data_IF_374250355839
#
_entry.id   IF_374250355839
#
_cell.length_a   1.000
_cell.length_b   1.000
_cell.length_c   1.000
_cell.angle_alpha   90.00
_cell.angle_beta   90.00
_cell.angle_gamma   90.00
#
_symmetry.space_group_name_H-M   'P 1'
#
loop_
_entity.id
_entity.type
_entity.pdbx_description
1 polymer ?
#
# COMPACT_ATOMS: atom_id res chain seq x y z
N UNK A 1 13.49 5.91 -42.19
CA UNK A 1 12.87 5.46 -40.67
C UNK A 1 11.56 6.70 -40.81
N UNK A 2 10.62 6.99 -41.88
CA UNK A 2 9.67 7.91 -42.12
C UNK A 2 8.20 7.70 -42.67
N UNK A 3 8.14 5.89 -42.46
CA UNK A 3 7.38 5.65 -44.00
C UNK A 3 6.18 4.92 -43.43
N UNK A 4 6.49 4.65 -42.10
CA UNK A 4 5.09 3.56 -41.85
C UNK A 4 3.70 4.57 -40.99
N UNK A 5 3.45 5.97 -41.03
CA UNK A 5 2.57 6.50 -40.79
C UNK A 5 1.74 6.99 -41.68
N UNK A 6 1.55 6.80 -43.07
CA UNK A 6 1.50 6.98 -43.88
C UNK A 6 -0.16 6.15 -44.52
N UNK A 7 -0.46 5.24 -43.41
CA UNK A 7 -1.55 4.20 -43.93
C UNK A 7 -2.79 4.33 -42.94
N UNK A 8 -2.70 5.37 -41.63
CA UNK A 8 -3.67 5.81 -40.77
C UNK A 8 -4.55 7.61 -41.43
N UNK A 9 -4.70 7.92 -42.76
CA UNK A 9 -5.27 8.57 -43.59
C UNK A 9 -6.62 9.39 -43.14
N UNK A 10 -7.61 8.39 -42.82
CA UNK A 10 -8.43 9.02 -41.58
C UNK A 10 -9.13 8.78 -40.22
N UNK A 11 -8.44 8.07 -39.46
CA UNK A 11 -8.88 7.62 -38.54
C UNK A 11 -8.74 8.36 -36.96
N UNK A 12 -7.31 9.27 -37.30
CA UNK A 12 -7.09 10.06 -35.63
C UNK A 12 -7.82 11.28 -35.50
N UNK A 13 -8.00 12.00 -36.14
CA UNK A 13 -8.38 13.38 -36.86
C UNK A 13 -10.58 13.18 -36.58
N UNK A 14 -10.97 12.33 -37.64
CA UNK A 14 -12.17 11.80 -37.22
C UNK A 14 -12.52 11.10 -35.51
N UNK A 15 -11.20 11.04 -34.74
CA UNK A 15 -11.40 10.57 -33.57
C UNK A 15 -11.35 11.50 -32.41
N UNK A 16 -10.79 12.31 -32.88
CA UNK A 16 -11.33 13.65 -31.91
C UNK A 16 -12.54 14.92 -32.27
N UNK A 17 -12.70 14.63 -33.10
CA UNK A 17 -14.02 15.15 -33.25
C UNK A 17 -15.09 14.39 -33.17
N UNK A 18 -15.00 13.53 -33.07
CA UNK A 18 -16.88 11.93 -32.85
C UNK A 18 -16.31 11.95 -31.32
N UNK A 19 -15.50 12.04 -30.57
CA UNK A 19 -14.99 11.63 -29.32
C UNK A 19 -15.80 12.20 -28.50
N UNK A 20 -16.25 13.95 -28.76
CA UNK A 20 -16.79 14.32 -27.64
C UNK A 20 -18.09 13.85 -27.05
N UNK A 21 -19.17 13.12 -27.82
CA UNK A 21 -20.06 12.40 -27.54
C UNK A 21 -20.19 10.47 -26.79
N UNK A 22 -18.86 9.97 -27.10
CA UNK A 22 -18.74 8.60 -27.09
C UNK A 22 -18.66 8.41 -25.45
N UNK A 23 -19.22 6.54 -24.96
CA UNK A 23 -19.18 6.34 -23.57
C UNK A 23 -18.03 5.88 -23.57
N UNK A 24 -17.47 5.19 -22.04
CA UNK A 24 -16.60 4.94 -21.42
C UNK A 24 -16.00 3.24 -22.14
N UNK A 25 -17.60 2.70 -22.64
CA UNK A 25 -17.36 1.46 -23.23
C UNK A 25 -17.31 1.80 -25.34
N UNK A 26 -17.98 2.03 -25.67
CA UNK A 26 -17.66 3.23 -27.06
C UNK A 26 -15.96 3.49 -27.12
N UNK A 27 -15.75 4.15 -26.53
CA UNK A 27 -14.12 4.65 -26.39
C UNK A 27 -12.87 3.29 -26.23
N UNK A 28 -13.51 2.12 -25.51
CA UNK A 28 -12.29 1.06 -25.78
C UNK A 28 -12.62 0.25 -26.61
N UNK A 29 -13.78 -0.38 -27.41
CA UNK A 29 -14.09 -1.17 -28.46
C UNK A 29 -13.43 -0.40 -29.22
N UNK A 30 -12.86 1.58 -29.44
CA UNK A 30 -12.62 2.15 -30.66
C UNK A 30 -10.95 2.15 -29.92
N UNK A 31 -10.56 1.92 -29.08
CA UNK A 31 -9.40 1.84 -28.83
C UNK A 31 -8.34 0.72 -28.73
N UNK A 32 -9.45 -0.22 -28.86
CA UNK A 32 -9.12 -1.79 -29.34
C UNK A 32 -8.82 -1.74 -30.30
N UNK A 33 -10.10 -1.50 -31.54
CA UNK A 33 -9.63 -1.92 -32.98
C UNK A 33 -8.46 -0.67 -33.65
N UNK A 34 -7.79 0.40 -33.38
CA UNK A 34 -6.93 0.87 -33.68
C UNK A 34 -5.50 0.49 -32.84
N UNK A 35 -5.62 0.23 -32.00
CA UNK A 35 -4.18 0.41 -30.89
C UNK A 35 -3.83 -1.39 -30.77
N UNK A 36 -5.24 -2.15 -30.94
CA UNK A 36 -4.63 -3.75 -30.62
C UNK A 36 -3.52 -4.87 -30.96
N UNK A 37 -3.38 -3.98 -32.40
CA UNK A 37 -2.20 -5.15 -33.22
C UNK A 37 -1.38 -3.95 -32.56
N UNK A 38 -0.92 -2.76 -32.60
CA UNK A 38 0.41 -2.59 -32.28
C UNK A 38 0.51 -3.01 -30.72
N UNK A 39 -0.26 -2.27 -29.39
CA UNK A 39 -0.22 -3.22 -28.25
C UNK A 39 0.80 -5.05 -28.38
N UNK A 40 -0.02 -5.64 -28.95
CA UNK A 40 0.40 -6.52 -29.18
C UNK A 40 1.81 -7.23 -29.71
N UNK A 41 1.81 -6.39 -30.50
CA UNK A 41 3.62 -6.20 -31.05
C UNK A 41 4.49 -5.52 -29.91
N UNK A 42 4.31 -4.63 -28.88
CA UNK A 42 5.33 -4.89 -28.13
C UNK A 42 4.93 -5.63 -27.05
N UNK A 43 3.80 -5.95 -26.93
CA UNK A 43 3.75 -7.28 -26.06
C UNK A 43 4.49 -8.69 -26.16
N UNK A 44 4.40 -8.79 -27.26
CA UNK A 44 5.60 -9.81 -28.18
C UNK A 44 7.22 -9.35 -27.99
N UNK A 45 7.38 -8.02 -27.71
CA UNK A 45 9.04 -7.90 -27.67
C UNK A 45 9.31 -8.00 -25.94
N UNK A 46 8.33 -8.51 -25.00
CA UNK A 46 8.78 -8.44 -23.91
C UNK A 46 8.84 -9.80 -23.44
N UNK A 47 10.05 -10.15 -23.58
CA UNK A 47 10.65 -11.85 -23.42
C UNK A 47 10.14 -12.11 -22.15
N UNK A 48 9.26 -13.57 -22.19
CA UNK A 48 9.00 -14.02 -20.83
C UNK A 48 7.68 -13.63 -20.46
N UNK A 49 6.77 -13.74 -21.79
CA UNK A 49 5.05 -13.59 -21.18
C UNK A 49 4.62 -14.89 -21.62
N UNK A 50 3.74 -15.56 -20.66
CA UNK A 50 2.88 -16.79 -21.22
C UNK A 50 1.81 -16.48 -21.96
N UNK A 51 1.86 -17.09 -23.00
CA UNK A 51 -0.03 -16.59 -24.06
C UNK A 51 -1.10 -16.52 -23.00
N UNK A 52 -1.26 -17.00 -21.98
CA UNK A 52 -2.68 -16.70 -21.61
C UNK A 52 -1.98 -14.77 -20.76
N UNK A 53 -1.07 -14.64 -20.58
CA UNK A 53 -0.63 -13.14 -19.52
C UNK A 53 -0.36 -11.99 -20.84
N UNK A 54 -0.52 -12.84 -21.92
CA UNK A 54 -0.40 -11.89 -23.00
C UNK A 54 -2.05 -10.87 -23.25
N UNK A 55 -2.79 -11.65 -23.00
CA UNK A 55 -4.14 -11.36 -23.61
C UNK A 55 -4.61 -10.09 -22.40
N UNK A 56 -4.47 -10.87 -20.72
CA UNK A 56 -4.64 -10.34 -20.22
C UNK A 56 -3.74 -8.92 -19.90
N UNK A 57 -2.66 -8.89 -20.13
CA UNK A 57 -1.80 -7.18 -20.71
C UNK A 57 -2.33 -6.76 -21.77
N UNK A 58 -2.77 -7.13 -22.96
CA UNK A 58 -3.83 -6.35 -23.89
C UNK A 58 -4.97 -5.61 -22.78
N UNK A 59 -5.54 -6.69 -23.30
CA UNK A 59 -7.12 -6.18 -22.01
C UNK A 59 -7.14 -4.93 -21.19
N UNK A 60 -5.75 -5.03 -20.25
CA UNK A 60 -5.88 -3.96 -19.19
C UNK A 60 -4.76 -3.00 -19.75
N UNK A 61 -3.85 -3.28 -20.52
CA UNK A 61 -3.40 -2.20 -21.74
C UNK A 61 -4.60 -0.76 -22.46
N UNK A 62 -5.38 -1.43 -23.03
CA UNK A 62 -6.18 -1.06 -23.71
C UNK A 62 -7.14 -0.41 -22.64
N UNK A 63 -7.52 -0.81 -21.46
CA UNK A 63 -8.14 -0.12 -20.40
C UNK A 63 -7.79 1.20 -20.40
N UNK A 64 -6.54 0.99 -19.62
CA UNK A 64 -5.62 2.70 -19.24
C UNK A 64 -5.78 3.21 -20.45
N UNK A 65 -4.98 2.90 -21.47
CA UNK A 65 -5.36 3.46 -22.72
C UNK A 65 -6.38 4.49 -22.85
N UNK A 66 -7.21 4.09 -22.73
CA UNK A 66 -8.83 4.15 -23.09
C UNK A 66 -9.08 5.43 -22.03
N UNK A 67 -8.52 4.88 -21.15
CA UNK A 67 -9.03 6.12 -19.51
C UNK A 67 -7.98 7.34 -20.01
N UNK A 68 -7.04 7.17 -20.23
CA UNK A 68 -5.89 8.09 -20.21
C UNK A 68 -6.32 9.16 -22.02
N UNK A 69 -6.83 8.69 -22.78
CA UNK A 69 -6.99 9.45 -24.13
C UNK A 69 -8.68 10.26 -23.63
N UNK A 70 -9.42 9.42 -22.64
CA UNK A 70 -10.31 9.87 -22.18
C UNK A 70 -10.49 11.28 -21.50
N UNK A 71 -9.46 11.38 -20.39
CA UNK A 71 -9.16 12.56 -19.47
C UNK A 71 -8.93 13.62 -20.28
N UNK A 72 -7.98 13.68 -21.69
CA UNK A 72 -7.23 14.11 -22.46
C UNK A 72 -7.92 14.96 -23.57
N UNK A 73 -9.16 14.55 -23.42
CA UNK A 73 -10.21 15.14 -24.47
C UNK A 73 -10.11 16.01 -24.58
N UNK A 74 -10.43 17.46 -23.68
CA UNK A 74 -10.35 18.93 -24.00
C UNK A 74 -8.69 19.41 -24.32
N UNK A 75 -7.76 18.27 -25.07
CA UNK A 75 -6.38 18.90 -25.09
C UNK A 75 -5.95 18.05 -26.20
N UNK A 76 -6.86 17.42 -26.99
CA UNK A 76 -6.60 16.23 -27.88
C UNK A 76 -6.09 17.14 -29.66
N UNK A 77 -6.88 18.22 -29.72
CA UNK A 77 -5.98 19.20 -30.98
C UNK A 77 -4.04 19.38 -30.42
N UNK A 78 -3.96 19.30 -29.40
CA UNK A 78 -2.12 19.73 -28.93
C UNK A 78 -1.95 18.31 -29.23
N UNK A 79 -2.15 16.68 -29.23
CA UNK A 79 -1.90 15.84 -28.90
C UNK A 79 -1.27 15.51 -30.47
N UNK A 80 0.48 14.81 -30.84
CA UNK A 80 0.48 14.64 -32.02
C UNK A 80 0.64 13.25 -32.31
N UNK A 81 -0.08 12.68 -33.85
CA UNK A 81 -0.56 11.28 -32.95
C UNK A 81 0.89 10.50 -33.03
N UNK A 82 1.79 10.85 -33.08
CA UNK A 82 3.49 10.28 -33.03
C UNK A 82 3.63 9.75 -32.20
N UNK A 83 3.14 11.05 -31.12
CA UNK A 83 3.78 10.96 -29.51
C UNK A 83 2.91 9.54 -28.81
N UNK A 84 1.45 9.40 -29.30
CA UNK A 84 1.17 8.20 -28.32
C UNK A 84 1.69 7.04 -28.79
N UNK A 85 2.01 6.60 -30.58
CA UNK A 85 2.07 5.53 -30.74
C UNK A 85 4.07 5.19 -30.05
N UNK A 86 4.79 6.23 -29.67
CA UNK A 86 5.94 6.37 -29.18
C UNK A 86 6.02 5.70 -27.41
N UNK A 87 5.04 6.36 -27.15
CA UNK A 87 4.41 5.65 -25.26
C UNK A 87 4.22 4.67 -24.93
N UNK A 88 3.65 4.05 -26.45
CA UNK A 88 2.96 2.67 -25.94
C UNK A 88 3.69 1.54 -25.19
N UNK A 89 5.26 1.94 -25.84
CA UNK A 89 6.08 0.59 -25.51
C UNK A 89 6.22 1.19 -23.84
N UNK A 90 6.36 2.25 -22.93
CA UNK A 90 6.55 2.83 -21.78
C UNK A 90 4.83 1.84 -21.50
N UNK A 91 4.20 2.77 -21.76
CA UNK A 91 2.65 1.68 -21.05
C UNK A 91 2.53 0.39 -21.25
N UNK A 92 2.79 -0.17 -22.24
CA UNK A 92 2.85 -1.82 -21.96
C UNK A 92 3.68 -2.18 -20.95
N UNK A 93 5.01 -1.41 -20.48
CA UNK A 93 5.78 -2.01 -19.56
C UNK A 93 5.08 -1.86 -18.22
N UNK A 94 4.61 -0.44 -17.91
CA UNK A 94 3.88 0.38 -17.07
C UNK A 94 2.83 -0.99 -16.71
N UNK A 95 1.62 -1.19 -17.68
CA UNK A 95 1.10 -2.16 -17.20
C UNK A 95 1.54 -4.08 -16.79
N UNK A 96 2.44 -4.00 -17.37
CA UNK A 96 2.85 -5.19 -16.98
C UNK A 96 3.83 -4.93 -15.42
N UNK A 97 4.25 -4.54 -14.92
CA UNK A 97 4.31 -3.64 -13.85
C UNK A 97 3.06 -3.70 -12.59
N UNK A 98 2.24 -3.08 -13.21
CA UNK A 98 0.93 -2.98 -12.25
C UNK A 98 0.03 -4.54 -12.31
N UNK A 99 -0.12 -5.11 -13.29
CA UNK A 99 -0.03 -6.70 -12.96
C UNK A 99 0.27 -7.30 -12.02
N UNK A 100 1.60 -7.49 -12.47
CA UNK A 100 2.72 -7.94 -11.37
C UNK A 100 2.34 -7.50 -10.21
N UNK A 101 2.76 -6.53 -9.08
CA UNK A 101 2.16 -5.32 -8.20
C UNK A 101 0.79 -6.41 -7.71
N UNK A 102 -0.22 -6.75 -8.26
CA UNK A 102 -1.25 -7.02 -7.86
C UNK A 102 -1.48 -8.55 -7.70
N UNK A 103 -0.14 -9.07 -7.90
CA UNK A 103 -0.10 -10.57 -7.82
C UNK A 103 0.81 -10.73 -6.39
N UNK A 104 1.06 -10.08 -5.67
CA UNK A 104 2.56 -10.36 -4.68
C UNK A 104 1.36 -10.27 -3.19
N UNK A 105 1.64 -11.03 -2.26
CA UNK A 105 1.76 -10.74 -0.79
C UNK A 105 2.76 -9.69 -0.40
N UNK A 106 2.35 -8.71 0.20
CA UNK A 106 2.97 -8.14 0.99
C UNK A 106 3.95 -8.32 1.79
N UNK A 107 5.56 -7.48 1.19
CA UNK A 107 6.25 -7.23 2.34
C UNK A 107 7.12 -5.77 1.98
N UNK A 108 7.46 -5.37 3.03
CA UNK A 108 8.97 -4.55 2.57
C UNK A 108 9.95 -4.51 1.41
N UNK A 109 10.47 -5.43 1.00
CA UNK A 109 11.25 -5.29 0.34
C UNK A 109 10.48 -5.57 -1.13
N UNK A 110 9.38 -6.37 -1.07
CA UNK A 110 8.94 -5.85 -2.88
C UNK A 110 8.04 -5.02 -2.89
N UNK A 111 7.49 -4.46 -2.00
CA UNK A 111 7.23 -3.14 -1.83
C UNK A 111 8.19 -1.96 -2.74
N UNK A 112 9.17 -1.92 -1.81
CA UNK A 112 10.54 -1.25 -2.33
C UNK A 112 10.92 -0.96 -3.74
N UNK A 113 11.10 -2.52 -3.87
CA UNK A 113 11.23 -3.12 -5.49
C UNK A 113 10.40 -3.00 -6.35
N UNK A 114 9.13 -2.77 -6.00
CA UNK A 114 8.07 -2.01 -7.00
C UNK A 114 7.81 -0.67 -7.08
N UNK A 115 8.55 0.11 -5.97
CA UNK A 115 8.04 1.23 -5.99
C UNK A 115 9.71 2.14 -6.47
N UNK A 116 10.92 1.21 -6.47
CA UNK A 116 12.25 1.27 -7.76
C UNK A 116 11.74 1.45 -8.95
N UNK A 117 11.12 0.29 -9.41
CA UNK A 117 11.02 0.41 -10.61
C UNK A 117 9.65 1.27 -11.34
N UNK A 118 8.75 1.54 -10.67
CA UNK A 118 7.88 2.22 -10.63
C UNK A 118 8.22 3.86 -11.09
N UNK A 119 9.70 3.99 -10.03
CA UNK A 119 10.09 5.74 -10.68
C UNK A 119 10.56 5.89 -12.02
N UNK A 120 11.50 4.48 -12.28
CA UNK A 120 11.82 4.01 -13.64
C UNK A 120 10.75 4.32 -14.88
N UNK A 121 9.42 3.70 -15.12
CA UNK A 121 8.96 3.39 -15.63
C UNK A 121 7.92 4.55 -15.87
N UNK A 122 7.76 5.44 -15.01
CA UNK A 122 7.48 6.47 -14.93
C UNK A 122 7.74 7.81 -14.50
N UNK A 123 8.60 8.29 -15.78
CA UNK A 123 9.41 9.45 -15.81
C UNK A 123 8.55 10.55 -15.31
N UNK A 124 7.32 11.36 -15.56
CA UNK A 124 6.70 12.17 -15.13
C UNK A 124 6.24 12.54 -13.43
N UNK A 125 6.37 10.97 -12.48
CA UNK A 125 6.42 11.37 -11.43
C UNK A 125 7.43 12.24 -10.52
N UNK A 126 8.60 12.30 -11.30
CA UNK A 126 9.88 12.69 -10.31
C UNK A 126 9.39 14.58 -10.45
N UNK A 127 8.24 14.42 -11.57
CA UNK A 127 8.14 16.51 -12.02
C UNK A 127 6.94 16.81 -10.68
N UNK A 128 6.26 15.61 -10.52
CA UNK A 128 5.16 15.92 -9.84
C UNK A 128 5.04 16.57 -8.77
N UNK A 129 6.29 16.34 -7.75
CA UNK A 129 6.21 17.38 -6.47
C UNK A 129 7.11 18.88 -6.77
N UNK A 130 7.70 18.89 -7.63
CA UNK A 130 8.48 20.32 -8.58
C UNK A 130 6.67 20.97 -9.09
N UNK A 131 5.87 20.14 -9.60
CA UNK A 131 4.65 20.75 -10.11
C UNK A 131 3.96 21.34 -9.07
N UNK A 132 3.97 20.78 -8.01
CA UNK A 132 3.00 20.59 -6.71
C UNK A 132 3.48 22.16 -6.32
N UNK A 133 4.49 22.35 -5.71
CA UNK A 133 5.29 23.44 -5.16
C UNK A 133 5.12 24.18 -6.18
N UNK A 134 5.18 24.76 -7.50
CA UNK A 134 5.18 25.64 -7.92
C UNK A 134 4.25 26.36 -8.38
N UNK A 135 2.64 25.48 -7.93
CA UNK A 135 1.29 25.50 -7.73
C UNK A 135 1.34 26.94 -7.41
N UNK A 136 0.47 28.16 -7.68
CA UNK A 136 0.25 29.02 -6.82
C UNK A 136 -1.11 29.11 -6.20
N UNK A 137 -1.47 28.06 -5.56
CA UNK A 137 -2.16 28.08 -4.64
C UNK A 137 -2.25 28.12 -3.11
N UNK A 138 -3.25 28.65 -2.31
CA UNK A 138 -3.37 28.68 -0.92
C UNK A 138 -3.48 27.70 -0.25
N UNK A 139 -3.64 26.55 -0.91
CA UNK A 139 -4.09 24.88 -0.10
C UNK A 139 -3.35 24.85 0.77
N UNK A 140 -3.47 24.70 2.55
CA UNK A 140 -2.89 23.90 3.37
C UNK A 140 -1.64 22.98 3.11
N UNK A 141 -1.70 22.00 2.04
CA UNK A 141 -1.01 20.76 1.40
C UNK A 141 0.01 21.81 0.63
N UNK A 142 0.18 22.31 -0.12
CA UNK A 142 0.64 22.89 -1.27
C UNK A 142 1.93 23.61 -0.43
N UNK A 143 0.93 24.49 1.09
CA UNK A 143 2.04 25.37 1.59
C UNK A 143 3.33 24.93 2.41
N UNK A 144 2.33 23.12 2.77
CA UNK A 144 3.33 22.59 3.18
C UNK A 144 4.88 21.84 2.69
N UNK A 145 3.83 21.55 1.31
CA UNK A 145 5.24 21.11 0.39
C UNK A 145 6.03 22.24 0.16
N UNK A 146 5.88 23.63 0.15
CA UNK A 146 6.76 24.76 -0.56
C UNK A 146 7.70 24.36 1.08
N UNK A 147 7.02 24.77 2.18
CA UNK A 147 7.83 24.50 3.26
C UNK A 147 8.97 23.59 3.97
N UNK A 148 8.77 22.56 3.39
CA UNK A 148 9.12 21.67 3.50
C UNK A 148 10.23 21.03 2.86
N UNK A 149 9.83 21.14 1.20
CA UNK A 149 10.71 20.44 0.12
C UNK A 149 11.32 21.80 -0.73
N UNK A 150 12.16 22.11 0.75
CA UNK A 150 12.91 23.49 -0.02
C UNK A 150 14.12 23.05 -0.85
N UNK A 151 15.05 21.59 -0.80
CA UNK A 151 15.65 21.18 -1.56
C UNK A 151 15.25 20.45 -2.34
N UNK A 152 15.99 20.50 -4.04
CA UNK A 152 15.47 19.09 -4.84
C UNK A 152 16.05 17.90 -4.52
N UNK A 153 16.74 17.70 -3.90
CA UNK A 153 17.25 16.48 -3.10
C UNK A 153 16.72 15.59 -2.43
N UNK A 154 15.62 16.22 -1.59
CA UNK A 154 14.42 15.88 -0.66
C UNK A 154 13.15 15.06 -1.76
N UNK A 155 13.24 15.58 -3.34
CA UNK A 155 12.20 15.21 -4.14
C UNK A 155 12.16 13.33 -4.13
N UNK A 156 13.32 12.92 -5.17
CA UNK A 156 13.11 11.39 -5.12
C UNK A 156 13.07 10.62 -3.82
N UNK A 157 12.76 10.64 -3.06
CA UNK A 157 13.03 10.09 -1.54
C UNK A 157 11.42 10.08 -1.13
N UNK A 158 10.67 11.28 -1.18
CA UNK A 158 9.52 11.54 -0.81
C UNK A 158 8.61 10.92 -2.04
N UNK A 159 8.95 11.18 -3.06
CA UNK A 159 8.32 10.46 -4.10
C UNK A 159 8.23 8.84 -4.16
N UNK A 160 8.97 7.62 -3.67
CA UNK A 160 9.51 6.71 -3.60
C UNK A 160 8.58 6.04 -2.27
N UNK A 161 8.71 6.96 -1.45
CA UNK A 161 7.92 6.69 -0.06
C UNK A 161 6.20 6.62 -0.71
N UNK A 162 5.81 7.87 -1.22
CA UNK A 162 4.60 8.11 -1.68
C UNK A 162 3.78 6.83 -2.57
N UNK A 163 5.00 6.73 -3.38
CA UNK A 163 4.54 5.13 -4.42
C UNK A 163 4.30 4.42 -3.81
N UNK A 164 4.98 3.48 -2.65
CA UNK A 164 4.85 2.53 -1.78
C UNK A 164 3.57 2.81 -0.92
N UNK A 165 3.56 3.63 -0.44
CA UNK A 165 2.06 3.80 0.09
C UNK A 165 0.89 3.60 -0.70
N UNK A 166 0.91 4.24 -2.06
CA UNK A 166 0.46 4.26 -3.49
C UNK A 166 -0.17 2.30 -3.55
N UNK A 167 1.11 1.63 -3.90
CA UNK A 167 1.03 0.49 -4.37
C UNK A 167 0.56 -0.38 -2.98
N UNK A 168 0.35 -0.17 -1.59
CA UNK A 168 -0.27 -0.71 -0.93
C UNK A 168 -1.10 -0.71 -0.77
N UNK A 169 -1.99 0.56 -1.18
CA UNK A 169 -3.58 0.73 -1.59
C UNK A 169 -3.84 -0.03 -2.36
N UNK A 170 -3.42 0.28 -3.80
CA UNK A 170 -3.97 -0.35 -4.72
C UNK A 170 -3.95 -1.40 -4.21
N UNK A 171 -3.02 -2.68 -3.64
CA UNK A 171 -2.92 -3.72 -3.84
C UNK A 171 -4.34 -4.40 -2.73
N UNK A 172 -4.85 -3.48 -2.12
CA UNK A 172 -6.63 -3.72 -1.47
C UNK A 172 -7.81 -4.36 -2.52
N UNK A 173 -7.79 -4.84 -2.78
CA UNK A 173 -9.01 -5.89 -3.86
C UNK A 173 -10.05 -4.63 -3.96
N UNK A 174 -10.81 -4.46 -2.83
CA UNK A 174 -11.99 -3.59 -2.56
C UNK A 174 -11.71 -1.83 -2.88
N UNK A 175 -10.43 -1.42 -3.14
CA UNK A 175 -10.36 -0.22 -3.13
C UNK A 175 -9.07 -0.15 -4.63
N UNK A 176 -8.98 -1.21 -5.18
CA UNK A 176 -8.10 -0.98 -6.40
C UNK A 176 -9.04 -0.53 -7.49
N UNK A 177 -8.26 1.21 -8.29
CA UNK A 177 -8.84 2.06 -8.87
C UNK A 177 -8.67 0.88 -10.43
N UNK A 178 -9.45 0.89 -11.37
CA UNK A 178 -9.55 -0.03 -12.31
C UNK A 178 -8.53 0.67 -13.25
N UNK A 179 -8.26 2.26 -13.18
CA UNK A 179 -7.07 2.73 -14.46
C UNK A 179 -6.35 3.79 -12.88
N UNK A 180 -4.93 3.40 -13.37
CA UNK A 180 -4.42 4.23 -12.24
C UNK A 180 -3.18 5.20 -13.15
N UNK A 181 -2.63 5.27 -14.89
CA UNK A 181 -2.21 6.25 -15.46
C UNK A 181 -2.82 7.36 -15.95
N UNK A 182 -2.30 8.34 -16.34
CA UNK A 182 -2.54 9.18 -16.89
C UNK A 182 -0.96 10.03 -17.64
N UNK A 183 -1.02 10.69 -18.58
CA UNK A 183 -0.21 11.46 -19.07
C UNK A 183 -0.32 12.70 -18.11
N UNK A 184 1.27 13.34 -18.44
CA UNK A 184 1.07 14.89 -18.56
C UNK A 184 1.21 15.79 -19.12
N UNK A 185 1.38 16.78 -18.97
CA UNK A 185 1.33 18.15 -20.32
C UNK A 185 2.43 17.87 -21.16
N UNK A 186 3.35 17.64 -21.09
CA UNK A 186 4.36 16.78 -21.64
C UNK A 186 4.49 15.64 -22.50
N UNK A 187 3.29 14.52 -22.18
CA UNK A 187 2.91 13.38 -22.61
C UNK A 187 3.89 12.48 -22.31
N UNK A 188 4.24 12.66 -20.98
CA UNK A 188 5.05 11.82 -20.24
C UNK A 188 4.32 10.46 -19.54
N UNK A 189 4.47 9.66 -19.31
CA UNK A 189 3.56 8.17 -18.68
C UNK A 189 3.82 8.86 -16.84
N UNK A 190 2.46 9.02 -16.61
CA UNK A 190 2.61 9.26 -14.83
C UNK A 190 1.39 8.24 -14.22
N UNK A 191 1.50 8.21 -12.83
CA UNK A 191 0.33 8.37 -12.20
C UNK A 191 -0.70 9.07 -12.29
N UNK A 192 -1.74 8.58 -12.13
CA UNK A 192 -3.44 9.34 -11.95
C UNK A 192 -2.82 10.69 -10.80
N UNK A 193 -2.54 11.85 -10.90
CA UNK A 193 -2.13 13.04 -9.67
C UNK A 193 -3.35 12.87 -8.87
N UNK A 194 -4.99 12.63 -8.87
CA UNK A 194 -5.73 12.25 -7.60
C UNK A 194 -5.40 10.92 -6.82
N UNK A 195 -4.73 9.86 -7.14
CA UNK A 195 -4.09 9.11 -6.67
C UNK A 195 -2.72 8.87 -6.02
N UNK A 196 -1.72 9.52 -6.82
CA UNK A 196 -0.49 9.97 -5.86
C UNK A 196 -0.63 11.12 -5.14
N UNK A 197 -1.42 12.45 -5.46
CA UNK A 197 -0.95 13.96 -4.39
C UNK A 197 -1.44 13.46 -2.94
N UNK A 198 -2.43 12.41 -2.62
CA UNK A 198 -3.05 12.47 -1.08
C UNK A 198 -1.72 11.63 -0.31
N UNK A 199 -0.99 10.79 -1.27
CA UNK A 199 0.32 9.82 -0.46
C UNK A 199 1.48 10.68 -0.44
N UNK A 200 1.54 11.66 -1.66
CA UNK A 200 2.80 12.58 -1.72
C UNK A 200 2.45 13.62 -0.34
N UNK A 201 1.32 14.36 -0.08
CA UNK A 201 1.10 15.02 1.61
C UNK A 201 1.39 14.10 2.75
N UNK A 202 0.98 13.57 2.46
CA UNK A 202 1.04 12.76 3.59
C UNK A 202 2.88 12.09 3.97
N UNK A 203 3.62 11.92 3.06
CA UNK A 203 5.09 11.31 2.89
C UNK A 203 5.45 12.89 3.51
N UNK A 204 5.42 14.03 2.55
CA UNK A 204 6.00 15.44 2.62
C UNK A 204 5.23 15.76 4.13
N UNK A 205 4.21 15.22 4.77
CA UNK A 205 3.67 15.29 6.41
C UNK A 205 5.09 14.92 7.47
N UNK A 206 5.38 13.70 6.88
CA UNK A 206 5.82 12.31 7.97
C UNK A 206 7.56 12.99 7.68
N UNK A 207 8.00 13.40 6.08
CA UNK A 207 9.19 13.84 6.41
C UNK A 207 9.32 15.18 7.57
N UNK A 208 8.41 16.13 7.07
CA UNK A 208 8.50 17.24 7.81
C UNK A 208 8.51 16.79 9.42
N UNK A 209 7.61 16.27 9.89
CA UNK A 209 7.33 15.86 11.54
C UNK A 209 9.07 15.14 12.05
N UNK A 210 9.77 14.06 10.80
CA UNK A 210 10.76 13.55 11.67
C UNK A 210 12.14 14.25 11.11
N UNK A 211 11.84 14.90 9.78
CA UNK A 211 13.22 15.03 9.77
C UNK A 211 13.31 16.91 9.85
N UNK A 212 12.29 17.64 9.60
CA UNK A 212 12.42 19.01 9.35
C UNK A 212 11.48 19.80 10.81
N UNK A 213 12.21 20.19 11.88
CA UNK A 213 11.78 20.14 13.39
C UNK A 213 10.57 21.43 13.34
N UNK A 214 9.89 22.20 12.20
CA UNK A 214 9.37 23.31 11.92
C UNK A 214 7.69 22.44 11.95
N UNK A 215 7.66 21.46 11.28
CA UNK A 215 5.85 20.84 10.95
C UNK A 215 5.44 20.06 12.18
N UNK A 216 6.14 19.84 12.92
CA UNK A 216 6.06 19.07 13.86
C UNK A 216 4.43 19.29 14.86
N UNK A 217 4.60 20.93 15.33
CA UNK A 217 3.21 20.91 16.12
C UNK A 217 1.76 21.18 15.62
N UNK A 218 1.78 21.48 14.04
CA UNK A 218 0.53 21.28 13.12
C UNK A 218 -0.56 20.46 13.30
N UNK A 219 0.55 19.39 12.61
CA UNK A 219 0.24 18.17 12.46
C UNK A 219 -0.13 17.40 13.96
N UNK A 220 0.48 17.03 14.66
CA UNK A 220 0.30 16.63 16.09
C UNK A 220 -0.72 17.16 16.68
N UNK A 221 -0.98 18.53 16.58
CA UNK A 221 -2.57 19.26 17.22
C UNK A 221 -3.65 18.23 16.62
N UNK A 222 -3.59 18.71 14.91
CA UNK A 222 -4.54 17.88 13.91
C UNK A 222 -5.08 16.34 14.59
N UNK A 223 -4.10 15.47 14.38
CA UNK A 223 -3.74 14.47 14.83
C UNK A 223 -4.39 14.20 16.43
N UNK A 224 -3.94 14.92 17.00
CA UNK A 224 -4.11 14.81 18.70
C UNK A 224 -5.47 14.02 19.08
N UNK A 225 -6.78 15.57 18.43
CA UNK A 225 -7.73 15.60 18.22
C UNK A 225 -8.56 14.15 18.22
N UNK A 226 -8.42 13.66 17.49
CA UNK A 226 -9.11 12.24 17.32
C UNK A 226 -8.33 11.25 17.90
N UNK A 227 -6.90 10.83 17.93
CA UNK A 227 -6.03 10.01 19.01
C UNK A 227 -6.85 10.41 20.73
N UNK A 228 -7.41 11.45 20.69
CA UNK A 228 -7.39 11.78 21.94
C UNK A 228 -8.79 10.95 22.64
N UNK A 229 -10.12 11.24 21.48
CA UNK A 229 -11.23 11.03 21.92
C UNK A 229 -11.23 8.97 21.70
N UNK A 230 -10.34 8.37 20.94
CA UNK A 230 -10.12 7.27 20.89
C UNK A 230 -9.28 6.68 22.44
N UNK A 231 -8.70 7.29 22.79
CA UNK A 231 -8.05 6.57 23.78
C UNK A 231 -9.03 6.94 25.68
N UNK A 232 -9.38 8.17 25.20
CA UNK A 232 -10.61 8.54 26.40
C UNK A 232 -11.58 7.95 26.40
N UNK A 233 -12.56 6.97 25.26
CA UNK A 233 -13.46 5.85 25.14
C UNK A 233 -12.78 4.95 25.84
N UNK A 234 -11.38 4.32 25.76
CA UNK A 234 -10.52 3.07 26.05
C UNK A 234 -10.26 3.17 27.98
N UNK A 235 -10.23 4.22 28.68
CA UNK A 235 -9.71 4.51 29.70
C UNK A 235 -10.71 4.41 30.61
N UNK A 236 -10.83 3.98 31.93
CA UNK A 236 -11.75 4.25 33.12
C UNK A 236 -11.87 5.71 33.74
N UNK A 237 -12.62 5.92 34.34
CA UNK A 237 -13.39 7.03 34.97
C UNK A 237 -12.01 7.67 35.63
N UNK A 238 -10.79 7.84 36.39
CA UNK A 238 -10.22 8.77 36.87
C UNK A 238 -9.57 9.07 35.76
N UNK A 239 -8.90 10.11 36.14
CA UNK A 239 -7.77 11.17 35.23
C UNK A 239 -7.88 10.74 33.49
N UNK A 240 -8.85 10.25 33.28
CA UNK A 240 -9.05 10.08 31.59
C UNK A 240 -7.72 11.08 30.68
N UNK A 241 -7.79 12.46 30.81
CA UNK A 241 -7.66 13.16 30.06
C UNK A 241 -6.06 13.30 29.94
N UNK A 242 -5.34 13.11 31.20
CA UNK A 242 -3.83 13.43 31.54
C UNK A 242 -3.14 12.02 31.26
N UNK A 243 -4.00 10.90 31.70
CA UNK A 243 -3.20 9.47 31.12
C UNK A 243 -3.71 9.26 29.35
N UNK A 244 -4.61 10.01 28.71
CA UNK A 244 -5.14 9.83 27.35
C UNK A 244 -3.65 10.87 26.92
N UNK A 245 -3.11 11.77 27.12
CA UNK A 245 -2.06 12.69 26.96
C UNK A 245 -1.10 11.90 26.96
N UNK A 246 -0.77 11.52 27.88
CA UNK A 246 0.56 10.86 28.15
C UNK A 246 0.46 9.49 27.18
N UNK A 247 -0.11 8.99 27.28
CA UNK A 247 -0.11 7.67 26.02
C UNK A 247 0.18 7.72 24.95
N UNK A 248 -0.58 9.28 24.31
CA UNK A 248 -0.41 9.67 22.65
C UNK A 248 0.86 10.76 22.58
N UNK A 249 1.36 10.92 23.64
CA UNK A 249 2.48 11.80 23.66
C UNK A 249 4.11 10.70 23.80
N UNK A 250 3.62 9.92 24.44
CA UNK A 250 4.44 8.38 24.39
C UNK A 250 4.60 8.00 22.70
N UNK A 251 3.29 7.57 22.17
CA UNK A 251 3.39 7.25 21.28
C UNK A 251 4.10 8.15 19.82
N UNK A 252 3.96 9.58 20.20
CA UNK A 252 4.44 10.51 19.33
C UNK A 252 6.38 10.75 19.78
N UNK A 253 6.43 10.39 21.11
CA UNK A 253 8.09 10.52 21.30
C UNK A 253 8.52 8.98 20.34
N UNK A 254 7.79 7.74 20.94
CA UNK A 254 8.25 6.28 19.88
C UNK A 254 8.14 6.37 18.54
N UNK A 255 7.50 7.98 17.83
CA UNK A 255 7.07 7.66 16.69
C UNK A 255 8.89 8.51 16.04
N UNK A 256 9.28 9.72 16.50
CA UNK A 256 10.29 10.85 16.46
C UNK A 256 11.67 10.07 17.10
N UNK A 257 11.49 9.11 17.62
CA UNK A 257 12.36 8.08 17.64
C UNK A 257 13.13 7.15 16.75
N UNK A 258 11.85 7.05 15.69
CA UNK A 258 12.16 6.27 14.53
C UNK A 258 13.14 7.49 13.42
N UNK A 259 13.44 8.52 13.91
CA UNK A 259 14.02 9.81 12.81
C UNK A 259 15.20 8.64 11.99
N UNK A 260 16.23 8.46 12.96
CA UNK A 260 17.30 7.53 12.52
C UNK A 260 17.28 6.88 11.72
N UNK A 261 16.46 5.75 11.84
CA UNK A 261 16.13 4.68 10.85
C UNK A 261 15.27 4.73 9.56
N UNK A 262 14.43 6.30 9.70
CA UNK A 262 13.74 6.69 8.85
C UNK A 262 14.95 7.52 7.28
N UNK A 263 15.80 8.10 8.58
CA UNK A 263 17.15 8.55 7.58
C UNK A 263 17.75 7.78 6.59
N UNK A 264 18.29 6.61 7.58
CA UNK A 264 18.86 5.76 6.98
C UNK A 264 18.02 4.47 6.18
N UNK A 265 16.86 5.13 6.03
CA UNK A 265 15.81 3.43 5.11
C UNK A 265 15.85 2.24 5.99
N UNK A 266 15.72 2.27 6.80
CA UNK A 266 15.32 1.24 7.24
C UNK A 266 13.93 1.11 7.91
N UNK A 267 12.76 2.35 8.13
CA UNK A 267 11.66 2.70 8.42
C UNK A 267 11.20 3.72 7.51
N UNK A 268 10.16 2.77 7.39
CA UNK A 268 9.01 3.26 6.18
C UNK A 268 7.76 3.30 6.75
N UNK A 269 6.84 4.08 6.66
CA UNK A 269 5.35 4.07 6.75
C UNK A 269 4.51 4.13 5.94
N UNK A 270 4.14 3.24 5.10
CA UNK A 270 3.08 3.16 3.64
C UNK A 270 1.50 3.58 3.77
N UNK A 271 1.53 3.28 5.06
CA UNK A 271 -0.03 3.98 5.82
C UNK A 271 -0.26 5.39 5.94
N UNK A 272 -1.24 6.43 6.24
CA UNK A 272 -1.77 7.58 7.08
C UNK A 272 -0.74 7.56 8.80
N UNK A 273 -0.62 8.31 8.43
CA UNK A 273 0.47 8.94 9.66
C UNK A 273 -0.23 8.58 10.88
N UNK A 274 -1.80 9.19 10.43
CA UNK A 274 -2.52 9.03 11.72
C UNK A 274 -2.99 7.75 12.15
N UNK A 275 -3.05 6.48 11.22
CA UNK A 275 -3.05 4.79 11.20
C UNK A 275 -2.34 4.32 11.61
N UNK A 276 -0.66 4.69 11.79
CA UNK A 276 0.66 4.27 12.42
C UNK A 276 0.44 4.98 13.67
N UNK A 277 0.15 6.14 13.91
CA UNK A 277 -0.20 6.20 15.72
C UNK A 277 -0.58 5.78 16.14
N UNK A 278 -2.13 5.29 15.71
CA UNK A 278 -2.82 4.60 16.35
C UNK A 278 -2.66 3.57 17.07
N UNK A 279 -2.13 2.72 15.46
CA UNK A 279 -1.45 0.83 15.63
C UNK A 279 -0.80 0.95 16.79
N UNK A 280 0.35 2.13 17.16
CA UNK A 280 0.98 2.20 18.29
C UNK A 280 0.66 2.12 19.77
N UNK A 281 -0.56 3.38 19.64
CA UNK A 281 -1.12 3.29 20.76
C UNK A 281 -2.13 1.89 21.02
N UNK A 282 -2.68 1.62 20.22
CA UNK A 282 -3.65 0.15 20.56
C UNK A 282 -2.65 -0.96 20.58
N UNK A 283 -1.16 -0.76 20.42
CA UNK A 283 -0.42 -2.02 21.52
C UNK A 283 0.08 -1.78 22.61
N UNK A 284 -0.67 -0.72 22.90
CA UNK A 284 -0.03 -0.16 24.55
C UNK A 284 -0.29 -0.91 25.76
N UNK A 285 0.04 -1.40 26.37
CA UNK A 285 -0.92 -2.70 27.80
C UNK A 285 -1.66 -1.81 28.25
N UNK A 286 -1.94 -0.16 28.22
CA UNK A 286 -2.55 -0.55 29.06
C UNK A 286 -4.08 0.40 28.47
N UNK A 287 -3.91 0.23 27.06
CA UNK A 287 -5.15 0.35 26.06
C UNK A 287 -5.35 -1.70 25.76
N UNK A 288 -4.71 -2.48 25.79
CA UNK A 288 -4.54 -3.80 25.98
C UNK A 288 -5.38 -4.45 27.02
N UNK A 289 -5.13 -3.78 28.11
CA UNK A 289 -5.45 -4.66 29.61
C UNK A 289 -7.40 -4.29 29.41
N UNK A 290 -7.64 -2.87 29.50
CA UNK A 290 -9.17 -2.33 29.04
C UNK A 290 -10.21 -3.29 28.08
N UNK A 291 -9.51 -3.72 26.74
CA UNK A 291 -10.43 -4.39 26.18
C UNK A 291 -10.14 -5.79 26.26
N UNK A 292 -9.13 -6.62 27.20
CA UNK A 292 -9.45 -7.72 27.85
C UNK A 292 -10.62 -7.52 28.73
N UNK A 293 -10.53 -6.59 29.89
CA UNK A 293 -11.58 -6.77 30.60
C UNK A 293 -12.60 -6.42 30.03
N UNK A 294 -13.18 -5.82 28.74
CA UNK A 294 -14.07 -5.56 28.35
C UNK A 294 -15.02 -6.79 27.45
N UNK A 295 -13.89 -7.22 26.73
CA UNK A 295 -14.64 -8.47 25.85
C UNK A 295 -14.61 -9.91 26.83
N UNK A 296 -13.87 -9.84 28.37
CA UNK A 296 -14.47 -10.46 29.44
C UNK A 296 -15.66 -10.44 30.62
N UNK A 297 -16.48 -8.67 30.03
CA UNK A 297 -17.30 -8.77 30.99
C UNK A 297 -18.57 -8.99 29.66
N UNK A 298 -18.46 -9.06 28.26
CA UNK A 298 -19.11 -8.96 27.67
C UNK A 298 -19.88 -10.76 27.24
N UNK A 299 -19.23 -11.94 28.20
CA UNK A 299 -19.50 -12.97 28.00
C UNK A 299 -21.08 -13.23 28.82
N UNK A 300 -21.55 -12.21 29.26
CA UNK A 300 -23.12 -12.29 29.59
C UNK A 300 -24.38 -11.97 28.74
N UNK A 301 -24.09 -11.21 28.05
CA UNK A 301 -25.60 -11.05 26.98
C UNK A 301 -25.51 -11.12 25.69
N UNK A 302 -26.65 -11.40 25.01
CA UNK A 302 -26.67 -12.45 23.52
C UNK A 302 -25.69 -11.83 22.77
N UNK A 303 -25.44 -12.57 21.93
CA UNK A 303 -24.51 -12.56 20.44
C UNK A 303 -25.18 -11.83 19.34
N UNK A 304 -25.31 -10.72 19.64
CA UNK A 304 -25.30 -9.63 18.10
C UNK A 304 -24.89 -8.57 18.22
N UNK A 305 -24.49 -7.86 17.08
CA UNK A 305 -23.75 -6.20 17.51
C UNK A 305 -22.32 -6.09 17.95
N UNK A 306 -21.45 -7.11 16.91
CA UNK A 306 -20.14 -6.14 16.46
C UNK A 306 -18.95 -7.07 16.15
N UNK A 307 -19.46 -7.06 14.43
CA UNK A 307 -18.69 -7.54 13.46
C UNK A 307 -18.55 -6.88 12.03
N UNK A 308 -17.85 -5.69 12.27
CA UNK A 308 -17.50 -4.37 11.05
C UNK A 308 -15.87 -5.01 10.79
N UNK A 309 -15.36 -6.15 11.05
CA UNK A 309 -13.84 -6.76 10.42
C UNK A 309 -14.33 -7.45 9.57
N UNK A 310 -13.41 -7.95 7.92
CA UNK A 310 -14.25 -8.35 6.85
C UNK A 310 -13.96 -9.39 6.97
N UNK A 311 -15.32 -10.68 6.77
CA UNK A 311 -16.03 -11.91 6.74
C UNK A 311 -15.00 -12.88 7.12
N UNK A 312 -14.14 -12.97 8.22
CA UNK A 312 -14.15 -14.39 8.56
C UNK A 312 -14.63 -15.66 8.65
N UNK A 313 -14.76 -16.41 8.05
CA UNK A 313 -15.58 -17.74 7.98
C UNK A 313 -15.41 -18.11 9.54
N UNK A 314 -17.21 -18.34 10.02
CA UNK A 314 -17.11 -19.17 11.11
C UNK A 314 -15.89 -20.40 11.18
N UNK A 315 -15.91 -20.85 10.40
CA UNK A 315 -14.45 -22.12 10.54
C UNK A 315 -13.17 -21.55 10.59
N UNK A 316 -13.13 -20.11 9.96
CA UNK A 316 -11.80 -19.15 10.65
C UNK A 316 -11.46 -19.24 11.37
N UNK A 317 -12.37 -18.36 12.61
CA UNK A 317 -12.40 -18.17 14.05
C UNK A 317 -12.19 -19.45 14.98
N UNK A 318 -12.90 -20.69 14.62
CA UNK A 318 -12.81 -22.20 15.11
C UNK A 318 -11.64 -22.14 14.88
N UNK A 319 -10.43 -22.25 13.97
CA UNK A 319 -9.42 -22.83 13.39
C UNK A 319 -8.43 -22.16 14.65
N UNK A 320 -8.98 -20.52 14.53
CA UNK A 320 -7.98 -19.68 15.20
C UNK A 320 -7.98 -20.29 16.62
N UNK A 321 -9.45 -20.41 17.10
CA UNK A 321 -8.97 -20.61 18.77
C UNK A 321 -8.58 -21.66 18.53
N UNK A 322 -8.69 -22.84 17.89
CA UNK A 322 -8.04 -23.79 18.36
C UNK A 322 -6.49 -23.82 17.88
N UNK A 323 -5.35 -23.08 17.24
CA UNK A 323 -4.29 -22.60 16.99
C UNK A 323 -3.94 -22.42 18.10
N UNK A 324 -4.89 -21.25 19.49
CA UNK A 324 -4.24 -20.51 20.40
C UNK A 324 -4.48 -21.80 21.61
N UNK A 325 -5.62 -22.67 21.85
CA UNK A 325 -5.39 -23.20 22.86
C UNK A 325 -3.96 -24.58 22.50
N UNK A 326 -3.64 -24.79 21.22
CA UNK A 326 -2.84 -25.78 20.73
C UNK A 326 -1.45 -25.07 21.52
N UNK A 327 -1.45 -23.77 20.81
CA UNK A 327 -0.30 -23.24 21.59
C UNK A 327 0.29 -23.19 22.83
N UNK A 328 -1.12 -23.06 23.85
CA UNK A 328 -0.70 -23.00 25.44
C UNK A 328 -0.29 -24.85 25.54
N UNK A 329 -0.51 -25.62 24.68
CA UNK A 329 0.25 -26.99 25.04
C UNK A 329 1.08 -27.37 24.80
N UNK A 330 2.24 -26.43 24.02
CA UNK A 330 3.14 -26.32 23.74
C UNK A 330 4.45 -26.32 25.11
N UNK A 331 5.68 -26.56 25.12
CA UNK A 331 6.71 -26.31 26.27
C UNK A 331 6.56 -24.70 26.05
N UNK A 332 7.12 -24.21 27.26
CA UNK A 332 7.64 -22.48 26.74
C UNK A 332 8.34 -21.91 26.72
N UNK A 333 9.75 -22.89 26.20
CA UNK A 333 10.21 -22.73 24.89
C UNK A 333 10.13 -22.77 23.46
N UNK A 334 8.74 -23.57 23.10
CA UNK A 334 8.21 -23.50 21.87
C UNK A 334 7.20 -21.88 21.85
N UNK A 335 6.66 -22.19 23.15
CA UNK A 335 5.77 -20.93 23.47
C UNK A 335 6.59 -19.87 23.14
N UNK A 336 7.48 -19.20 23.63
CA UNK A 336 8.41 -18.54 23.62
C UNK A 336 8.90 -17.90 21.96
N UNK A 337 9.54 -19.26 21.15
CA UNK A 337 9.93 -19.27 20.12
C UNK A 337 8.81 -18.87 19.12
N UNK A 338 7.58 -19.83 18.97
CA UNK A 338 6.09 -19.21 18.05
C UNK A 338 6.00 -18.18 18.28
N UNK A 339 5.93 -17.70 20.12
CA UNK A 339 5.70 -15.89 20.22
C UNK A 339 6.24 -14.75 19.29
N UNK A 340 7.64 -15.09 19.97
CA UNK A 340 8.81 -13.92 18.70
C UNK A 340 8.41 -14.10 17.24
N UNK A 341 8.09 -15.07 16.88
CA UNK A 341 8.58 -15.35 15.50
C UNK A 341 7.13 -15.26 14.64
N UNK A 342 6.28 -15.54 15.18
CA UNK A 342 4.15 -15.41 14.95
C UNK A 342 3.81 -14.27 14.99
N UNK A 343 3.67 -13.47 16.89
CA UNK A 343 3.25 -13.08 17.31
C UNK A 343 3.46 -11.78 17.99
N UNK A 344 4.92 -11.11 16.95
CA UNK A 344 5.58 -10.32 17.56
C UNK A 344 4.76 -8.70 17.05
N UNK A 345 5.01 -7.37 17.43
CA UNK A 345 5.16 -6.68 16.74
C UNK A 345 5.46 -6.19 15.10
N UNK A 346 5.83 -7.07 14.57
CA UNK A 346 6.20 -7.37 13.30
C UNK A 346 5.46 -7.49 12.37
N UNK A 347 5.08 -6.70 11.25
CA UNK A 347 4.21 -7.51 9.98
C UNK A 347 4.47 -8.80 9.34
N UNK A 348 5.53 -8.92 9.43
CA UNK A 348 5.61 -10.56 8.66
C UNK A 348 6.63 -11.58 10.04
N UNK A 349 6.32 -12.52 9.76
CA UNK A 349 7.09 -13.36 10.88
C UNK A 349 8.82 -13.29 10.64
N UNK A 350 9.52 -13.28 12.06
CA UNK A 350 11.14 -13.27 12.09
C UNK A 350 11.92 -14.50 11.64
N UNK A 351 12.57 -13.74 11.07
CA UNK A 351 13.97 -15.27 10.36
C UNK A 351 14.31 -15.67 11.95
N UNK A 352 14.42 -17.59 11.51
CA UNK A 352 14.91 -17.49 12.77
C UNK A 352 16.37 -17.32 13.31
N UNK A 353 16.89 -16.72 12.46
CA UNK A 353 18.32 -15.82 12.91
C UNK A 353 18.12 -14.51 13.97
N UNK A 354 17.01 -13.68 13.41
CA UNK A 354 16.56 -12.64 14.45
C UNK A 354 15.92 -13.14 15.62
N UNK A 355 14.97 -14.50 15.67
CA UNK A 355 14.66 -14.97 16.80
C UNK A 355 15.80 -15.55 17.87
N UNK A 356 16.52 -16.35 17.13
CA UNK A 356 18.33 -16.52 18.38
C UNK A 356 18.56 -15.63 18.98
N UNK A 357 19.20 -14.27 17.80
CA UNK A 357 19.59 -13.30 18.18
C UNK A 357 18.79 -12.86 19.93
N UNK A 358 17.73 -12.70 19.71
CA UNK A 358 16.65 -12.25 20.59
C UNK A 358 16.67 -13.32 21.63
N UNK A 359 16.69 -14.11 21.80
CA UNK A 359 16.64 -15.47 22.54
C UNK A 359 18.03 -15.58 23.27
N UNK A 360 19.32 -14.90 22.88
CA UNK A 360 20.16 -15.36 22.73
C UNK A 360 21.22 -16.52 22.33
N UNK A 361 20.26 -17.27 21.29
CA UNK A 361 20.92 -18.76 21.27
C UNK A 361 21.13 -19.18 20.16
N UNK A 362 22.11 -20.00 19.61
CA UNK A 362 22.56 -20.71 18.27
C UNK A 362 21.49 -20.41 17.42
N UNK A 363 21.47 -20.09 15.82
CA UNK A 363 20.55 -19.99 14.96
C UNK A 363 20.18 -21.39 14.54
N UNK A 364 21.05 -22.31 14.55
CA UNK A 364 20.76 -23.40 13.67
C UNK A 364 19.90 -24.00 15.11
N UNK A 365 20.52 -23.91 16.18
CA UNK A 365 19.81 -24.27 17.43
C UNK A 365 17.86 -24.24 17.31
N UNK A 366 17.84 -22.90 17.17
CA UNK A 366 16.63 -22.42 17.03
C UNK A 366 15.70 -22.76 15.85
N UNK A 367 16.75 -22.92 14.97
CA UNK A 367 15.67 -23.29 13.20
C UNK A 367 14.93 -24.68 13.89
N UNK A 368 16.44 -25.28 14.30
CA UNK A 368 16.31 -27.09 14.33
C UNK A 368 14.97 -26.84 15.33
N UNK A 369 14.85 -26.58 16.52
CA UNK A 369 13.83 -26.40 17.40
C UNK A 369 12.22 -25.96 17.05
N UNK A 370 12.85 -24.87 16.33
CA UNK A 370 11.64 -24.25 15.49
C UNK A 370 10.51 -24.51 14.87
N UNK A 371 11.16 -25.73 14.10
CA UNK A 371 10.54 -26.87 12.79
C UNK A 371 9.97 -27.87 13.25
N UNK A 372 10.38 -28.62 14.96
CA UNK A 372 10.08 -29.23 15.47
C UNK A 372 8.41 -28.56 16.37
N UNK A 373 8.72 -27.58 16.65
CA UNK A 373 7.29 -26.58 17.70
C UNK A 373 6.21 -26.72 16.89
N UNK A 374 6.51 -26.31 15.10
CA UNK A 374 5.61 -25.78 14.15
C UNK A 374 5.44 -27.54 13.90
N UNK A 375 5.68 -28.76 14.34
CA UNK A 375 5.14 -29.65 13.93
C UNK A 375 4.29 -30.28 14.53
N UNK A 376 4.76 -30.16 15.71
CA UNK A 376 4.03 -30.25 17.06
C UNK A 376 2.62 -29.53 17.10
N UNK A 377 2.80 -28.25 16.84
CA UNK A 377 1.26 -27.21 16.75
C UNK A 377 0.70 -27.68 15.71
N UNK A 378 1.04 -28.28 14.44
CA UNK A 378 0.31 -28.92 12.82
C UNK A 378 0.01 -29.90 13.43
N UNK A 379 0.16 -30.81 14.38
CA UNK A 379 -0.06 -32.09 14.97
C UNK A 379 -1.77 -31.56 15.77
N UNK A 380 -1.00 -31.12 16.85
CA UNK A 380 -2.31 -30.71 17.66
C UNK A 380 -3.20 -30.15 16.69
N UNK A 381 -3.35 -28.90 15.94
CA UNK A 381 -4.24 -28.42 15.29
C UNK A 381 -5.32 -29.68 14.45
N UNK A 382 -3.97 -30.37 13.84
CA UNK A 382 -5.01 -31.24 12.71
C UNK A 382 -5.44 -32.23 14.04
N UNK A 383 -5.33 -32.80 14.67
CA UNK A 383 -6.27 -34.04 15.87
C UNK A 383 -7.10 -33.35 16.02
N UNK A 384 -7.13 -31.95 16.91
CA UNK A 384 -8.52 -31.16 17.24
C UNK A 384 -9.46 -30.94 16.14
N UNK A 385 -8.86 -30.64 14.68
CA UNK A 385 -9.59 -30.36 13.76
C UNK A 385 -10.71 -31.12 12.88
N UNK A 386 -9.40 -31.99 13.09
CA UNK A 386 -10.11 -33.86 12.26
C UNK A 386 -11.15 -34.30 12.84
N UNK A 387 -11.15 -34.04 14.69
CA UNK A 387 -12.59 -34.45 16.11
C UNK A 387 -13.81 -34.00 15.66
N UNK A 388 -13.51 -32.76 14.33
CA UNK A 388 -14.94 -31.88 14.19
C UNK A 388 -15.20 -31.71 12.63
N UNK A 389 -14.83 -33.11 11.81
CA UNK A 389 -15.39 -32.88 10.74
C UNK A 389 -14.78 -32.17 10.02
N UNK A 390 -13.87 -31.00 10.35
CA UNK A 390 -13.43 -29.81 9.43
C UNK A 390 -12.26 -30.04 8.87
N UNK A 391 -12.26 -29.78 7.78
CA UNK A 391 -11.38 -30.10 6.37
C UNK A 391 -10.12 -29.28 6.45
N UNK A 392 -8.83 -29.51 6.74
CA UNK A 392 -7.41 -28.79 6.91
C UNK A 392 -7.32 -28.28 5.82
N UNK A 393 -7.16 -27.04 5.51
CA UNK A 393 -6.35 -26.50 4.17
C UNK A 393 -5.02 -26.12 4.55
#
# INVERSE_FOLDING_TARGET
>A
MRQIFSDFSPSLEQLFAGAAAQTPADLFQFTSGIFEHKIMQEIRKLHFVQRDDEHALLTETIVELSSMLGTFRPRWGKIKKVHIADQLAGLVKATKWKLEMRGYRYSVETTTRFAGQGILLLPALGELLEQIKNENTKLVNHLLVKQVLQWPVDYPEITERALRSVITHIRRPERSPQTIFSWNDRYQLSLQRRLMEPHLFEQTEIFGCLVKSYVKERTIRKINGKLRKFVESQLSHDEKDQQAKDIIQNAFLYFLEKRQDYIDKVFYVDKKLHSYIFEIIKNRKEIRKVRKEEAQKEIDYPFDACVDSPIMSEEQQVVIKKLLECIETLDEECKELIRKRYFGDYAAPLSYNDVAQRMNKNSKTIEKRGRKCEEELRDCVMTKTKRLGLRPY
#
